data_IF_886530172279
#
_entry.id   IF_886530172279
#
_cell.length_a   1.000
_cell.length_b   1.000
_cell.length_c   1.000
_cell.angle_alpha   90.00
_cell.angle_beta   90.00
_cell.angle_gamma   90.00
#
_symmetry.space_group_name_H-M   'P 1'
#
loop_
_entity.id
_entity.type
_entity.pdbx_description
1 polymer ?
#
# COMPACT_ATOMS: atom_id res chain seq x y z
N UNK A 1 -8.34 14.16 -4.26
CA UNK A 1 -8.51 13.17 -3.84
C UNK A 1 -10.47 13.52 -3.56
N UNK A 2 -10.68 14.25 -3.87
CA UNK A 2 -12.31 14.65 -4.16
C UNK A 2 -13.43 13.76 -5.21
N UNK A 3 -12.15 13.93 -6.12
CA UNK A 3 -12.67 13.57 -7.17
C UNK A 3 -12.62 11.90 -7.59
N UNK A 4 -11.63 11.75 -6.93
CA UNK A 4 -11.62 9.83 -6.37
C UNK A 4 -12.69 9.39 -5.59
N UNK A 5 -12.97 9.99 -4.56
CA UNK A 5 -13.97 10.21 -3.30
C UNK A 5 -15.90 9.95 -4.43
N UNK A 6 -15.62 11.15 -5.22
CA UNK A 6 -16.80 10.78 -6.32
C UNK A 6 -16.89 9.89 -7.19
N UNK A 7 -15.95 9.74 -7.72
CA UNK A 7 -15.69 8.11 -8.57
C UNK A 7 -16.58 6.72 -7.91
N UNK A 8 -15.96 6.72 -6.56
CA UNK A 8 -16.01 5.31 -5.72
C UNK A 8 -17.69 5.79 -4.94
N UNK A 9 -17.96 6.96 -4.64
CA UNK A 9 -19.82 7.21 -4.45
C UNK A 9 -20.65 6.86 -5.75
N UNK A 10 -20.39 7.08 -6.98
CA UNK A 10 -21.13 6.83 -7.92
C UNK A 10 -21.02 5.63 -8.61
N UNK A 11 -20.00 4.73 -8.26
CA UNK A 11 -19.83 3.18 -8.41
C UNK A 11 -20.87 2.40 -6.81
N UNK A 12 -21.40 3.29 -6.09
CA UNK A 12 -22.61 2.74 -5.88
C UNK A 12 -21.39 2.34 -4.16
N UNK A 13 -20.64 2.97 -4.09
CA UNK A 13 -19.59 2.74 -2.36
C UNK A 13 -20.63 3.54 -0.81
N UNK A 14 -20.44 3.62 -0.34
CA UNK A 14 -21.23 4.02 0.69
C UNK A 14 -20.02 4.33 1.95
N UNK A 15 -20.17 5.52 3.08
CA UNK A 15 -19.07 6.06 3.68
C UNK A 15 -17.97 6.14 3.61
N UNK A 16 -17.98 6.97 2.08
CA UNK A 16 -16.51 7.14 1.18
C UNK A 16 -15.93 8.05 1.93
N UNK A 17 -14.68 8.25 2.38
CA UNK A 17 -13.16 9.04 3.12
C UNK A 17 -12.21 8.92 2.34
N UNK A 18 -11.80 10.19 2.06
CA UNK A 18 -9.98 9.94 1.60
C UNK A 18 -9.43 9.84 3.35
N UNK A 19 -8.09 8.91 3.21
CA UNK A 19 -6.63 8.98 4.28
C UNK A 19 -6.00 9.44 3.99
N UNK A 20 -5.13 10.54 3.98
CA UNK A 20 -4.18 10.84 3.84
C UNK A 20 -3.41 11.79 1.96
N UNK A 21 -3.02 12.62 1.50
CA UNK A 21 -2.65 13.04 -0.03
C UNK A 21 -2.06 11.28 -0.74
N UNK A 22 -1.47 10.27 0.31
CA UNK A 22 -0.86 9.29 -0.50
C UNK A 22 -1.92 8.10 -1.40
N UNK A 23 -3.60 8.71 -1.61
CA UNK A 23 -4.43 7.82 -2.20
C UNK A 23 -4.96 6.72 -1.57
N UNK A 24 -5.61 6.41 -0.16
CA UNK A 24 -5.91 5.76 0.53
C UNK A 24 -7.56 6.05 0.62
N UNK A 25 -8.41 5.48 0.49
CA UNK A 25 -10.15 5.32 0.05
C UNK A 25 -10.31 4.58 1.11
N UNK A 26 -11.36 5.23 2.20
CA UNK A 26 -12.14 4.32 2.98
C UNK A 26 -13.92 4.13 2.86
N UNK A 27 -14.24 3.02 2.87
CA UNK A 27 -15.74 2.81 2.22
C UNK A 27 -16.18 1.58 2.73
N UNK A 28 -17.35 1.80 2.68
CA UNK A 28 -18.17 0.29 2.94
C UNK A 28 -18.92 -0.42 1.41
N UNK A 29 -18.81 -1.57 1.94
CA UNK A 29 -19.84 -1.88 0.51
C UNK A 29 -19.98 -3.78 1.08
N UNK A 30 -21.24 -4.31 0.15
CA UNK A 30 -21.30 -5.85 0.21
C UNK A 30 -20.84 -6.68 -0.32
N UNK A 31 -20.16 -6.07 -1.51
CA UNK A 31 -19.30 -6.84 -2.77
C UNK A 31 -18.20 -7.58 -1.52
N UNK A 32 -17.81 -8.46 -2.99
CA UNK A 32 -16.42 -9.04 -2.08
C UNK A 32 -15.26 -8.27 -3.22
N UNK A 33 -14.07 -8.63 -2.69
CA UNK A 33 -12.78 -7.56 -2.91
C UNK A 33 -12.36 -7.63 -4.41
N UNK A 34 -12.54 -9.14 -5.12
CA UNK A 34 -12.58 -9.04 -6.33
C UNK A 34 -13.29 -8.25 -7.12
N UNK A 35 -14.91 -8.45 -7.00
CA UNK A 35 -15.42 -7.62 -7.64
C UNK A 35 -15.04 -6.09 -7.40
N UNK A 36 -14.85 -5.61 -6.41
CA UNK A 36 -14.85 -4.39 -5.93
C UNK A 36 -13.39 -3.75 -7.49
N UNK A 37 -12.63 -4.17 -6.70
CA UNK A 37 -11.11 -4.11 -8.05
C UNK A 37 -11.98 -3.86 -9.45
N UNK A 38 -12.56 -5.10 -10.05
CA UNK A 38 -13.29 -5.20 -11.15
C UNK A 38 -13.81 -3.52 -10.97
N UNK A 39 -14.95 -3.31 -10.70
CA UNK A 39 -15.44 -2.42 -10.72
C UNK A 39 -14.88 -1.04 -10.62
N UNK A 40 -13.90 -0.74 -9.27
CA UNK A 40 -13.66 0.28 -9.13
C UNK A 40 -12.28 0.45 -10.21
N UNK A 41 -11.72 -0.20 -10.65
CA UNK A 41 -10.73 0.28 -11.46
C UNK A 41 -11.31 0.30 -12.77
N UNK A 42 -12.31 -0.20 -12.82
CA UNK A 42 -13.09 0.43 -14.53
C UNK A 42 -13.26 1.78 -14.52
N UNK A 43 -14.30 1.75 -13.10
CA UNK A 43 -14.79 3.40 -12.69
C UNK A 43 -13.68 4.18 -13.31
N UNK A 44 -12.33 4.69 -12.32
CA UNK A 44 -11.01 5.12 -12.28
C UNK A 44 -10.66 5.74 -13.26
N UNK A 45 -10.17 4.05 -14.49
CA UNK A 45 -9.56 4.36 -15.43
C UNK A 45 -10.81 5.36 -16.81
N UNK A 46 -11.92 4.91 -16.63
CA UNK A 46 -12.78 5.62 -17.10
C UNK A 46 -13.03 6.96 -16.97
N UNK A 47 -13.01 7.42 -15.89
CA UNK A 47 -13.07 9.14 -15.00
C UNK A 47 -11.77 9.61 -15.66
N UNK A 48 -10.47 9.07 -15.28
CA UNK A 48 -9.44 9.89 -15.33
C UNK A 48 -8.90 9.50 -16.57
N UNK A 49 -9.28 8.94 -17.63
CA UNK A 49 -8.69 8.92 -19.35
C UNK A 49 -7.36 7.81 -19.17
N UNK A 50 -6.90 7.21 -18.34
CA UNK A 50 -6.15 6.52 -18.12
C UNK A 50 -6.04 5.43 -17.08
N UNK A 51 -4.91 4.00 -17.13
CA UNK A 51 -5.31 2.72 -16.49
C UNK A 51 -4.72 3.19 -15.05
N UNK A 52 -5.57 2.51 -14.34
CA UNK A 52 -5.62 2.92 -12.65
C UNK A 52 -5.41 1.15 -12.13
N UNK A 53 -4.65 1.20 -11.27
CA UNK A 53 -4.34 -0.18 -10.45
C UNK A 53 -4.64 0.08 -9.02
N UNK A 54 -5.86 -1.04 -8.46
CA UNK A 54 -6.30 -0.83 -6.81
C UNK A 54 -5.75 -2.04 -6.38
N UNK A 55 -5.50 -1.85 -5.11
CA UNK A 55 -5.40 -2.78 -4.29
C UNK A 55 -6.73 -2.42 -2.88
N UNK A 56 -7.70 -3.54 -3.26
CA UNK A 56 -8.42 -3.66 -2.27
C UNK A 56 -8.54 -4.84 -1.23
N UNK A 57 -8.12 -3.74 0.54
CA UNK A 57 -8.36 -4.91 1.64
C UNK A 57 -9.30 -4.74 2.37
N UNK A 58 -9.70 -5.21 2.99
CA UNK A 58 -10.76 -5.58 4.08
C UNK A 58 -10.17 -4.51 5.40
N UNK A 59 -10.93 -4.30 6.23
CA UNK A 59 -10.60 -4.20 7.54
C UNK A 59 -9.34 -4.97 8.72
N UNK A 60 -10.13 -6.21 8.34
CA UNK A 60 -9.40 -6.99 9.27
C UNK A 60 -7.96 -7.26 8.59
N UNK A 61 -7.92 -7.33 7.30
CA UNK A 61 -6.56 -7.45 6.45
C UNK A 61 -5.06 -6.05 6.64
N UNK A 62 -6.17 -4.88 7.00
CA UNK A 62 -5.47 -3.36 7.02
C UNK A 62 -4.86 -3.96 8.82
N UNK A 63 -5.74 -3.98 9.65
CA UNK A 63 -5.42 -4.73 10.64
C UNK A 63 -3.96 -5.38 11.03
N UNK A 64 -4.42 -6.56 10.02
CA UNK A 64 -3.07 -7.43 9.90
C UNK A 64 -1.43 -6.94 9.77
N UNK A 65 -2.14 -5.91 8.90
CA UNK A 65 -0.59 -5.26 8.26
C UNK A 65 -0.20 -4.05 9.48
N UNK A 66 -0.66 -3.71 10.61
CA UNK A 66 -0.35 -2.67 11.69
C UNK A 66 0.14 -3.30 12.93
N UNK A 67 -0.58 -4.96 12.95
CA UNK A 67 -0.09 -5.76 14.24
C UNK A 67 1.24 -6.50 13.76
N UNK A 68 1.07 -6.65 12.79
CA UNK A 68 2.20 -7.63 11.89
C UNK A 68 3.78 -7.03 12.13
N UNK A 69 3.76 -5.67 12.27
CA UNK A 69 5.24 -5.11 11.86
C UNK A 69 6.14 -5.98 12.71
N UNK A 70 7.29 -5.92 11.71
CA UNK A 70 8.58 -6.76 12.73
C UNK A 70 9.71 -6.04 13.40
N UNK A 71 9.20 -4.68 13.39
CA UNK A 71 10.32 -3.92 13.64
C UNK A 71 10.00 -2.67 14.71
N UNK A 72 10.54 -2.51 15.41
CA UNK A 72 9.80 -1.32 16.46
C UNK A 72 10.33 -0.07 16.11
N UNK A 73 9.88 0.80 16.50
CA UNK A 73 9.46 2.37 15.73
C UNK A 73 10.45 2.88 16.32
N UNK A 74 11.62 3.50 15.79
CA UNK A 74 12.53 4.56 16.00
C UNK A 74 12.69 5.90 15.15
N UNK A 75 12.92 7.23 15.77
CA UNK A 75 12.95 8.24 14.89
C UNK A 75 13.83 8.52 14.01
N UNK A 76 14.94 7.23 13.99
CA UNK A 76 15.72 8.00 12.83
C UNK A 76 15.22 6.60 11.38
N UNK A 77 14.27 6.18 11.56
CA UNK A 77 14.19 4.85 10.55
C UNK A 77 12.60 5.37 10.21
N UNK A 78 11.85 5.36 9.04
CA UNK A 78 10.85 5.00 8.20
C UNK A 78 10.27 3.57 8.33
N UNK A 79 9.44 3.13 8.69
CA UNK A 79 8.89 1.63 8.39
C UNK A 79 7.58 1.54 7.22
N UNK A 80 7.64 1.08 6.44
CA UNK A 80 6.47 0.85 5.04
C UNK A 80 6.65 -1.14 5.18
N UNK A 81 5.13 -0.98 5.01
CA UNK A 81 4.33 -1.77 4.78
C UNK A 81 3.68 -2.19 3.25
N UNK A 82 4.02 -3.06 3.00
CA UNK A 82 3.94 -3.37 1.22
C UNK A 82 2.69 -4.09 0.91
N UNK A 83 1.90 -3.70 0.01
CA UNK A 83 0.41 -4.30 -0.25
C UNK A 83 0.61 -4.30 -1.84
N UNK A 84 0.31 -5.72 -2.38
CA UNK A 84 0.63 -6.08 -3.55
C UNK A 84 -0.23 -7.48 -4.11
N UNK A 85 0.37 -7.51 -5.31
CA UNK A 85 -0.52 -8.68 -5.74
C UNK A 85 0.30 -10.09 -5.67
N UNK A 86 -0.61 -11.01 -5.03
CA UNK A 86 -0.21 -12.77 -4.37
C UNK A 86 1.47 -13.01 -5.00
N UNK A 87 2.42 -13.19 -4.21
CA UNK A 87 3.47 -13.51 -4.60
C UNK A 87 4.71 -12.27 -4.46
N UNK A 88 3.98 -11.44 -4.54
CA UNK A 88 5.05 -9.84 -4.74
C UNK A 88 6.09 -9.94 -3.65
N UNK A 89 5.71 -10.44 -2.06
CA UNK A 89 6.18 -10.50 -1.21
C UNK A 89 8.00 -10.85 -1.51
N UNK A 90 8.02 -12.13 -2.11
CA UNK A 90 8.82 -12.76 -2.78
C UNK A 90 9.78 -12.32 -3.61
N UNK A 91 9.36 -11.83 -4.39
CA UNK A 91 10.19 -10.73 -5.17
C UNK A 91 10.76 -9.35 -4.54
N UNK A 92 10.16 -8.81 -4.16
CA UNK A 92 10.17 -7.91 -3.53
C UNK A 92 11.61 -8.17 -1.88
N UNK A 93 11.40 -9.47 -1.49
CA UNK A 93 12.39 -9.64 -0.81
C UNK A 93 14.15 -10.05 -1.47
N UNK A 94 13.69 -10.48 -2.39
CA UNK A 94 14.88 -11.26 -3.54
C UNK A 94 16.17 -9.96 -3.83
N UNK A 95 14.86 -8.91 -4.57
CA UNK A 95 15.55 -7.80 -4.74
C UNK A 95 16.09 -6.82 -3.91
N UNK A 96 15.32 -6.86 -2.47
CA UNK A 96 16.23 -6.31 -1.47
C UNK A 96 17.66 -7.25 -1.32
N UNK A 97 17.29 -8.38 -0.99
CA UNK A 97 18.55 -9.53 -0.64
C UNK A 97 19.58 -8.56 -1.45
N UNK A 98 19.35 -8.49 -3.18
CA UNK A 98 20.77 -8.18 -3.70
C UNK A 98 21.20 -6.51 -3.91
N UNK A 99 20.59 -6.00 -3.37
CA UNK A 99 20.35 -4.27 -2.91
C UNK A 99 21.75 -4.08 -1.93
N UNK A 100 22.28 -2.99 -2.51
CA UNK A 100 23.18 -2.64 -1.18
C UNK A 100 22.40 -1.97 -0.45
N UNK A 101 22.56 -1.98 0.75
CA UNK A 101 22.00 -1.45 2.16
C UNK A 101 22.80 -0.52 3.31
N UNK A 102 22.22 0.30 3.57
CA UNK A 102 22.50 1.36 4.19
C UNK A 102 22.70 0.54 5.96
N UNK A 103 23.08 1.08 7.10
CA UNK A 103 23.13 0.80 8.13
C UNK A 103 22.06 0.21 9.10
N UNK A 104 21.49 -0.30 9.26
CA UNK A 104 20.07 -0.82 9.74
C UNK A 104 18.84 -0.52 8.77
N UNK A 105 19.20 -0.69 7.35
CA UNK A 105 18.39 -1.33 6.61
C UNK A 105 17.51 -2.85 6.95
N UNK A 106 16.44 -2.94 6.97
CA UNK A 106 16.12 -4.00 7.26
C UNK A 106 14.78 -4.67 6.06
N UNK A 107 14.72 -5.80 5.84
CA UNK A 107 13.44 -5.85 5.46
C UNK A 107 12.84 -7.36 5.55
N UNK A 108 11.44 -7.76 5.99
CA UNK A 108 11.34 -9.06 6.73
C UNK A 108 10.06 -9.22 5.76
N UNK A 109 9.57 -10.82 6.09
CA UNK A 109 7.94 -11.25 5.54
C UNK A 109 7.68 -12.14 6.95
N UNK A 110 6.63 -11.40 7.07
CA UNK A 110 5.30 -12.17 8.05
C UNK A 110 4.23 -12.27 7.55
N UNK A 111 4.00 -13.57 7.43
CA UNK A 111 2.70 -13.51 7.22
C UNK A 111 2.36 -13.49 5.86
N UNK A 112 3.19 -13.62 4.96
CA UNK A 112 2.84 -12.81 3.31
C UNK A 112 3.14 -11.54 3.21
N UNK A 113 3.02 -10.70 4.48
CA UNK A 113 3.44 -9.16 4.10
C UNK A 113 5.02 -8.85 4.18
N UNK A 114 5.22 -7.95 3.17
CA UNK A 114 6.44 -7.64 3.07
C UNK A 114 6.78 -6.04 4.16
N UNK A 115 7.66 -6.10 4.53
CA UNK A 115 8.02 -4.49 5.38
C UNK A 115 9.45 -4.36 5.15
N UNK A 116 9.52 -2.97 4.98
CA UNK A 116 10.82 -2.74 4.88
C UNK A 116 11.19 -1.33 5.77
N UNK A 117 12.39 -1.24 6.22
CA UNK A 117 13.01 -0.60 7.58
C UNK A 117 13.79 0.34 6.69
N UNK A 118 13.79 1.31 6.62
CA UNK A 118 14.59 2.49 5.98
C UNK A 118 15.20 3.53 6.39
N UNK A 119 16.52 3.79 7.02
CA UNK A 119 16.50 5.61 7.53
C UNK A 119 16.22 6.41 6.69
N UNK A 120 15.96 7.26 7.82
CA UNK A 120 15.01 8.34 7.43
C UNK A 120 16.01 9.55 6.14
N UNK A 121 15.60 9.72 5.60
CA UNK A 121 16.38 10.49 4.03
C UNK A 121 16.88 9.87 2.79
N UNK A 122 16.71 8.49 3.05
CA UNK A 122 17.65 7.51 2.24
C UNK A 122 16.52 6.85 1.39
N UNK A 123 15.15 6.81 1.61
CA UNK A 123 14.03 6.05 0.77
C UNK A 123 13.90 5.83 -0.91
N UNK A 124 14.17 7.23 -0.89
CA UNK A 124 13.98 7.32 -2.52
C UNK A 124 15.99 7.27 -2.98
N UNK A 125 16.48 7.03 -2.32
CA UNK A 125 18.16 7.31 -2.52
C UNK A 125 18.70 5.88 -2.30
N UNK A 126 18.16 4.92 -1.68
CA UNK A 126 18.52 3.86 -1.24
C UNK A 126 18.65 2.90 -2.43
N UNK A 127 19.53 1.95 -2.68
CA UNK A 127 19.42 0.88 -4.07
C UNK A 127 17.94 0.02 -3.87
N UNK A 128 17.65 -0.49 -3.36
CA UNK A 128 16.10 -0.96 -3.00
C UNK A 128 15.11 0.55 -3.13
N UNK A 129 15.07 1.36 -2.77
CA UNK A 129 14.04 2.16 -3.15
C UNK A 129 13.92 2.57 -4.45
N UNK A 130 15.01 2.43 -5.65
CA UNK A 130 15.20 2.75 -6.37
C UNK A 130 14.76 1.39 -7.66
N UNK A 131 15.01 0.47 -7.22
CA UNK A 131 14.46 -0.76 -7.66
C UNK A 131 12.89 -0.99 -7.75
N UNK A 132 11.92 -0.13 -6.22
CA UNK A 132 10.85 -0.05 -6.50
C UNK A 132 10.08 0.81 -7.83
N UNK A 133 10.45 1.81 -8.45
CA UNK A 133 10.27 2.97 -8.91
C UNK A 133 10.44 1.90 -10.52
N UNK A 134 10.92 0.94 -10.59
CA UNK A 134 11.11 -0.23 -11.72
C UNK A 134 10.01 0.05 -12.13
N UNK A 135 9.36 -0.13 -13.94
CA UNK A 135 8.52 -0.40 -14.43
C UNK A 135 7.47 -1.64 -14.45
N UNK A 136 8.41 -2.55 -14.27
CA UNK A 136 8.10 -4.14 -14.40
C UNK A 136 7.41 -4.72 -13.18
N UNK A 137 7.63 -3.45 -11.53
CA UNK A 137 7.12 -3.63 -10.63
C UNK A 137 6.33 -2.84 -9.95
N UNK A 138 6.38 -1.48 -10.57
CA UNK A 138 5.21 -0.57 -10.27
C UNK A 138 3.80 -0.83 -9.64
N UNK A 139 3.36 -1.43 -11.12
CA UNK A 139 1.79 -1.83 -11.14
C UNK A 139 1.18 -2.76 -10.30
N UNK A 140 2.47 -3.67 -9.45
CA UNK A 140 1.63 -4.84 -8.65
C UNK A 140 2.10 -4.76 -7.49
N UNK A 141 2.18 -3.80 -6.78
CA UNK A 141 2.08 -3.43 -5.26
C UNK A 141 2.23 -1.81 -5.08
N UNK A 142 1.60 -1.36 -3.99
CA UNK A 142 1.98 -0.04 -3.88
C UNK A 142 2.54 -0.23 -1.68
N UNK A 143 3.13 1.00 -1.69
CA UNK A 143 3.53 0.54 -0.35
C UNK A 143 3.37 2.40 0.53
N UNK A 144 2.86 1.83 2.15
CA UNK A 144 2.77 3.49 2.58
C UNK A 144 3.65 2.98 3.97
N UNK A 145 3.75 3.91 4.35
CA UNK A 145 4.39 3.84 5.63
C UNK A 145 3.40 3.39 7.15
N UNK A 146 3.90 2.58 8.19
CA UNK A 146 2.85 1.91 8.77
C UNK A 146 2.13 2.84 9.17
N UNK A 147 2.67 4.35 9.81
CA UNK A 147 1.60 5.57 10.32
C UNK A 147 0.18 5.89 9.88
N UNK A 148 -0.20 5.63 8.34
CA UNK A 148 -0.95 5.88 7.27
C UNK A 148 -1.85 4.49 8.12
N UNK A 149 -1.37 3.19 7.91
CA UNK A 149 -1.93 1.89 8.37
C UNK A 149 -2.60 2.28 9.71
N UNK A 150 -2.12 3.27 10.36
CA UNK A 150 -2.90 3.16 11.97
C UNK A 150 -3.94 4.32 11.53
N UNK A 151 -3.83 5.41 10.72
CA UNK A 151 -4.30 7.11 10.65
C UNK A 151 -5.91 6.02 9.73
N UNK A 152 -5.44 5.09 8.86
CA UNK A 152 -7.17 4.30 8.35
C UNK A 152 -7.25 3.69 8.62
N UNK A 153 -6.97 2.94 9.72
CA UNK A 153 -7.74 2.05 11.00
C UNK A 153 -8.63 3.19 12.01
N UNK A 154 -8.23 4.07 12.21
CA UNK A 154 -8.70 5.12 12.90
C UNK A 154 -9.97 5.76 12.45
N UNK A 155 -10.08 5.67 11.31
CA UNK A 155 -11.70 5.67 10.32
C UNK A 155 -12.27 4.85 9.95
N UNK A 156 -11.84 3.88 9.76
CA UNK A 156 -12.63 2.25 9.59
C UNK A 156 -13.02 1.81 11.27
N UNK A 157 -14.53 1.52 11.28
CA UNK A 157 -15.06 1.46 12.61
C UNK A 157 -15.52 0.01 12.63
#
# INVERSE_FOLDING_TARGET
>A
MVDVCQVFKDAGMDQVSSVLASGNIVFSSDRSAEELKIVLEAAMSSYFSYESFLFIKSQEETSLFWSNIPFEKHPDFHIYGFVGLHGIEEVLLDEFNKSTKANNEKAEVINGLFYWQVPKGNTLDSTFGKVLGKKNLKDKFTSRNVNTFEKILKIMH
#
